data_IF_262501150385
#
_entry.id   IF_262501150385
#
_cell.length_a   1.000
_cell.length_b   1.000
_cell.length_c   1.000
_cell.angle_alpha   90.00
_cell.angle_beta   90.00
_cell.angle_gamma   90.00
#
_symmetry.space_group_name_H-M   'P 1'
#
loop_
_entity.id
_entity.type
_entity.pdbx_description
1 polymer ?
#
# COMPACT_ATOMS: atom_id res chain seq x y z
N UNK A 1 -11.93 21.08 61.93
CA UNK A 1 -10.69 20.78 62.44
C UNK A 1 -9.81 20.76 61.30
N UNK A 2 -8.79 21.58 61.16
CA UNK A 2 -7.17 21.71 60.92
C UNK A 2 -6.62 20.44 60.91
N UNK A 3 -6.72 19.69 59.96
CA UNK A 3 -4.65 19.45 59.61
C UNK A 3 -4.63 19.74 58.37
N UNK A 4 -2.68 19.67 58.37
CA UNK A 4 -2.26 20.27 57.60
C UNK A 4 -0.91 19.63 57.18
N UNK A 5 -0.24 19.29 55.94
CA UNK A 5 0.92 19.10 55.63
C UNK A 5 1.17 17.85 55.98
N UNK A 6 2.29 16.75 55.29
CA UNK A 6 3.19 16.29 55.10
C UNK A 6 3.26 15.86 53.37
N UNK A 7 4.16 15.73 52.73
CA UNK A 7 6.15 16.26 52.64
C UNK A 7 6.31 15.21 52.39
N UNK A 8 6.53 15.16 50.95
CA UNK A 8 8.12 14.77 50.59
C UNK A 8 8.45 12.72 50.51
N UNK A 9 8.28 12.71 48.82
CA UNK A 9 9.70 11.77 48.38
C UNK A 9 9.20 9.94 48.77
N UNK A 10 8.70 9.31 47.38
CA UNK A 10 9.54 8.36 47.43
C UNK A 10 9.51 8.15 45.55
N UNK A 11 10.35 9.47 45.15
CA UNK A 11 10.42 9.08 43.70
C UNK A 11 11.82 7.45 43.84
N UNK A 12 11.83 6.67 43.16
CA UNK A 12 12.38 5.34 42.71
C UNK A 12 11.38 4.29 42.54
N UNK A 13 10.33 4.14 41.63
CA UNK A 13 9.85 3.24 40.62
C UNK A 13 9.65 3.38 39.05
N UNK A 14 10.62 4.22 38.07
CA UNK A 14 10.41 4.36 36.59
C UNK A 14 11.40 3.65 35.77
N UNK A 15 11.95 2.75 36.05
CA UNK A 15 12.81 1.95 34.66
C UNK A 15 13.01 0.63 34.80
N UNK A 16 11.53 -0.32 34.62
CA UNK A 16 12.02 -1.24 34.36
C UNK A 16 10.47 -1.66 32.90
N UNK A 17 10.08 -0.85 32.03
CA UNK A 17 9.61 -0.40 30.91
C UNK A 17 9.57 -0.07 29.86
N UNK A 18 11.07 -0.76 29.18
CA UNK A 18 11.61 -0.01 28.69
C UNK A 18 11.50 -0.89 27.25
N UNK A 19 11.31 -2.38 27.10
CA UNK A 19 11.10 -3.27 25.50
C UNK A 19 9.90 -2.84 24.51
N UNK A 20 8.56 -2.14 25.32
CA UNK A 20 7.05 -2.60 24.38
C UNK A 20 7.20 -1.25 24.24
N UNK A 21 7.54 -0.33 23.61
CA UNK A 21 7.57 0.92 22.64
C UNK A 21 7.96 0.85 21.38
N UNK A 22 8.57 -0.10 21.14
CA UNK A 22 10.08 -0.54 19.74
C UNK A 22 9.66 -1.46 19.07
N UNK A 23 9.20 -2.83 18.98
CA UNK A 23 9.55 -4.13 18.45
C UNK A 23 7.81 -4.31 18.05
N UNK A 24 7.35 -3.36 16.72
CA UNK A 24 6.51 -3.85 15.78
C UNK A 24 7.01 -4.41 14.36
N UNK A 25 6.60 -6.09 15.41
CA UNK A 25 6.75 -7.25 14.62
C UNK A 25 6.17 -7.02 13.32
N UNK A 26 6.74 -7.09 12.11
CA UNK A 26 6.08 -6.64 10.55
C UNK A 26 5.05 -7.84 10.44
N UNK A 27 4.02 -7.62 10.26
CA UNK A 27 2.51 -8.29 9.58
C UNK A 27 2.79 -9.00 8.66
N UNK A 28 2.21 -10.29 9.13
CA UNK A 28 2.53 -11.12 7.34
C UNK A 28 2.14 -10.47 6.29
N UNK A 29 2.62 -10.42 5.22
CA UNK A 29 2.34 -9.44 3.94
C UNK A 29 0.95 -10.98 3.76
N UNK A 30 -0.25 -10.42 3.07
CA UNK A 30 -1.11 -11.14 2.91
C UNK A 30 -1.00 -11.64 1.72
N UNK A 31 -0.88 -12.80 1.10
CA UNK A 31 -0.67 -13.45 -0.38
C UNK A 31 -1.79 -12.58 -1.39
N UNK A 32 -1.65 -11.68 -2.20
CA UNK A 32 -2.53 -11.24 -3.17
C UNK A 32 -3.32 -12.52 -4.51
N UNK A 33 -4.01 -13.17 -4.38
CA UNK A 33 -5.02 -14.02 -5.11
C UNK A 33 -4.40 -13.21 -7.01
N UNK A 34 -3.73 -12.95 -7.64
CA UNK A 34 -3.16 -12.74 -9.17
C UNK A 34 -4.09 -13.21 -9.76
N UNK A 35 -5.10 -14.11 -9.84
CA UNK A 35 -5.97 -14.75 -10.53
C UNK A 35 -7.23 -13.58 -11.08
N UNK A 36 -7.58 -13.37 -9.40
CA UNK A 36 -8.60 -12.53 -9.13
C UNK A 36 -8.38 -10.98 -9.58
N UNK A 37 -7.32 -10.69 -9.94
CA UNK A 37 -6.84 -9.51 -9.98
C UNK A 37 -7.17 -9.12 -11.91
N UNK A 38 -7.67 -7.79 -12.02
CA UNK A 38 -8.28 -7.23 -13.33
C UNK A 38 -9.08 -7.56 -14.21
N UNK A 39 -9.92 -7.64 -15.19
CA UNK A 39 -11.01 -7.84 -16.08
C UNK A 39 -10.98 -9.65 -16.43
N UNK A 40 -11.98 -10.45 -16.16
CA UNK A 40 -11.48 -11.91 -16.15
C UNK A 40 -12.44 -11.99 -17.95
N UNK A 41 -11.86 -13.10 -18.65
CA UNK A 41 -12.46 -13.42 -19.55
C UNK A 41 -14.26 -13.43 -20.28
N UNK A 42 -14.06 -12.54 -20.48
CA UNK A 42 -15.98 -11.94 -21.10
C UNK A 42 -15.59 -10.93 -21.05
N UNK A 43 -15.55 -10.53 -19.60
CA UNK A 43 -15.38 -8.89 -18.90
C UNK A 43 -14.64 -8.13 -19.95
N UNK A 44 -15.61 -6.35 -20.04
CA UNK A 44 -15.30 -5.62 -20.98
C UNK A 44 -13.83 -5.11 -20.00
N UNK A 45 -13.07 -4.38 -20.79
CA UNK A 45 -12.02 -3.83 -20.16
C UNK A 45 -12.16 -2.37 -20.52
N UNK A 46 -11.68 -1.61 -18.91
CA UNK A 46 -11.87 -0.53 -18.77
C UNK A 46 -11.18 0.50 -19.93
N UNK A 47 -11.60 1.94 -19.92
CA UNK A 47 -10.73 2.35 -21.08
C UNK A 47 -9.59 2.91 -20.52
N UNK A 48 -8.81 3.75 -21.05
CA UNK A 48 -8.58 4.35 -20.63
C UNK A 48 -7.35 5.83 -21.52
N UNK A 49 -6.89 6.90 -21.05
CA UNK A 49 -6.33 7.24 -21.50
C UNK A 49 -5.16 7.90 -20.96
N UNK A 50 -3.60 6.98 -21.39
CA UNK A 50 -2.44 7.26 -20.46
C UNK A 50 -1.06 8.18 -21.88
N UNK A 51 -0.66 8.72 -21.24
CA UNK A 51 0.58 8.76 -21.92
C UNK A 51 1.63 7.57 -22.31
N UNK A 52 1.88 7.68 -24.07
CA UNK A 52 3.31 7.14 -24.23
C UNK A 52 4.22 7.63 -23.61
N UNK A 53 5.72 6.59 -24.48
CA UNK A 53 7.10 7.30 -23.76
C UNK A 53 7.23 8.54 -24.69
N UNK A 54 6.60 8.78 -25.78
CA UNK A 54 6.60 9.86 -26.64
C UNK A 54 5.52 11.42 -26.22
N UNK A 55 4.78 11.16 -24.77
CA UNK A 55 3.89 11.78 -24.74
C UNK A 55 2.87 11.86 -24.78
N UNK A 56 2.92 11.13 -25.96
CA UNK A 56 1.58 11.29 -26.69
C UNK A 56 0.27 10.09 -26.44
N UNK A 57 -0.75 10.94 -25.98
CA UNK A 57 -1.89 10.38 -25.64
C UNK A 57 -2.44 8.83 -25.91
N UNK A 58 -2.75 8.01 -25.49
CA UNK A 58 -3.03 6.76 -26.06
C UNK A 58 -4.60 6.13 -25.58
N UNK A 59 -5.44 5.41 -26.21
CA UNK A 59 -6.93 5.10 -25.63
C UNK A 59 -6.28 3.85 -25.74
N UNK A 60 -7.44 2.34 -25.49
CA UNK A 60 -7.63 1.61 -25.44
C UNK A 60 -8.25 0.81 -27.22
N UNK A 61 -9.22 2.32 -27.33
CA UNK A 61 -9.52 2.40 -28.97
C UNK A 61 -8.40 2.52 -30.05
N UNK A 62 -7.30 3.34 -29.65
CA UNK A 62 -6.25 3.54 -30.52
C UNK A 62 -5.33 3.06 -30.96
N UNK A 63 -5.06 1.67 -29.60
CA UNK A 63 -4.27 0.67 -29.72
C UNK A 63 -4.79 -0.41 -30.70
N UNK A 64 -6.40 -0.93 -30.81
CA UNK A 64 -6.82 -1.54 -30.98
C UNK A 64 -6.59 -2.43 -32.62
N UNK A 65 -5.89 -3.47 -32.48
CA UNK A 65 -5.61 -3.64 -34.07
C UNK A 65 -6.62 -4.59 -34.49
N UNK A 66 -6.96 -5.07 -35.70
CA UNK A 66 -7.86 -6.07 -36.30
C UNK A 66 -8.09 -7.37 -35.30
N UNK A 67 -6.93 -7.82 -34.78
CA UNK A 67 -6.88 -8.91 -33.76
C UNK A 67 -7.12 -8.74 -32.34
N UNK A 68 -7.44 -7.49 -32.08
CA UNK A 68 -7.33 -6.73 -30.74
C UNK A 68 -6.08 -6.02 -30.12
N UNK A 69 -6.28 -6.02 -29.10
CA UNK A 69 -4.56 -5.09 -28.48
C UNK A 69 -3.90 -5.99 -27.23
N UNK A 70 -2.78 -6.13 -27.20
CA UNK A 70 -2.36 -6.57 -25.68
C UNK A 70 -1.75 -5.75 -24.74
N UNK A 71 -2.13 -5.82 -23.80
CA UNK A 71 -2.15 -4.92 -22.50
C UNK A 71 -1.37 -5.41 -21.43
N UNK A 72 0.13 -4.98 -21.00
CA UNK A 72 0.79 -5.87 -20.05
C UNK A 72 1.08 -4.70 -19.35
N UNK A 73 0.76 -4.96 -18.11
CA UNK A 73 1.60 -4.55 -17.05
C UNK A 73 2.69 -5.20 -15.89
N UNK A 74 3.87 -4.09 -16.18
CA UNK A 74 5.14 -4.83 -15.46
C UNK A 74 5.30 -3.69 -14.17
N UNK A 75 6.30 -3.83 -13.64
CA UNK A 75 6.45 -3.24 -12.09
C UNK A 75 7.18 -1.84 -12.30
N UNK A 76 8.49 -2.44 -13.18
CA UNK A 76 9.65 -1.62 -14.09
C UNK A 76 10.14 -2.65 -14.78
N UNK A 77 10.31 -2.07 -16.18
CA UNK A 77 11.18 -2.92 -17.88
C UNK A 77 12.47 -2.23 -17.65
N UNK A 78 13.61 -3.16 -18.09
CA UNK A 78 14.67 -2.82 -18.19
C UNK A 78 15.51 -2.86 -19.62
N UNK A 79 14.26 -2.57 -20.30
CA UNK A 79 14.16 -2.04 -22.10
C UNK A 79 14.54 -0.51 -22.00
#
# INVERSE_FOLDING_TARGET
>A
MRTLMSGSAIGSLVLLLAPLLGAQTPAPRQKVDVAKLGPQVGQRVPDFSLKDQAGRTQTLQSIMGPRGAMVVFFRSADW
#
